data_IF_462742171444
#
_entry.id   IF_462742171444
#
_cell.length_a   1.000
_cell.length_b   1.000
_cell.length_c   1.000
_cell.angle_alpha   90.00
_cell.angle_beta   90.00
_cell.angle_gamma   90.00
#
_symmetry.space_group_name_H-M   'P 1'
#
loop_
_entity.id
_entity.type
_entity.pdbx_description
1 polymer ?
#
# COMPACT_ATOMS: atom_id res chain seq x y z
N UNK A 1 82.88 13.82 -2.43
CA UNK A 1 81.53 14.70 -2.47
C UNK A 1 80.33 13.50 -2.16
N UNK A 2 79.93 13.00 -1.26
CA UNK A 2 78.80 11.72 -1.49
C UNK A 2 77.53 12.85 -0.91
N UNK A 3 76.46 12.88 -1.63
CA UNK A 3 75.00 13.13 -1.54
C UNK A 3 74.17 11.97 -1.70
N UNK A 4 73.55 11.51 -0.29
CA UNK A 4 72.25 10.33 -0.43
C UNK A 4 71.44 11.07 -1.02
N UNK A 5 70.71 10.63 -1.90
CA UNK A 5 69.51 10.92 -2.27
C UNK A 5 68.43 10.02 -1.20
N UNK A 6 67.61 10.61 -0.69
CA UNK A 6 66.76 10.20 -0.07
C UNK A 6 65.33 10.11 -0.68
N UNK A 7 65.09 9.05 -0.66
CA UNK A 7 63.92 8.14 -1.13
C UNK A 7 62.38 8.21 -0.65
N UNK A 8 61.67 9.72 -0.87
CA UNK A 8 60.31 9.82 -0.15
C UNK A 8 59.20 8.78 -0.83
N UNK A 9 58.71 8.07 -0.38
CA UNK A 9 57.79 7.28 -0.48
C UNK A 9 56.72 7.92 -0.11
N UNK A 10 56.07 8.51 -1.68
CA UNK A 10 54.46 9.10 -1.86
C UNK A 10 53.95 7.78 -1.34
N UNK A 11 52.77 7.87 -0.27
CA UNK A 11 51.40 6.82 -0.59
C UNK A 11 50.54 7.82 -1.11
N UNK A 12 50.19 7.11 -2.35
CA UNK A 12 48.89 7.59 -3.11
C UNK A 12 47.66 7.14 -2.28
N UNK A 13 47.40 7.83 -1.34
CA UNK A 13 46.22 7.76 -0.94
C UNK A 13 45.08 7.76 -2.08
N UNK A 14 44.20 6.57 -2.73
CA UNK A 14 43.16 6.88 -3.08
C UNK A 14 42.26 7.16 -2.02
N UNK A 15 41.79 8.50 -2.42
CA UNK A 15 40.22 8.69 -1.66
C UNK A 15 39.23 7.51 -2.65
N UNK A 16 38.50 6.97 -1.84
CA UNK A 16 37.64 6.43 -2.57
C UNK A 16 36.55 7.17 -2.50
N UNK A 17 35.98 7.75 -3.40
CA UNK A 17 34.76 8.78 -3.59
C UNK A 17 33.39 7.73 -3.31
N UNK A 18 32.74 7.35 -2.29
CA UNK A 18 31.78 6.92 -2.27
C UNK A 18 30.77 7.76 -2.93
N UNK A 19 30.21 7.05 -4.30
CA UNK A 19 29.10 7.99 -5.46
C UNK A 19 28.30 7.35 -4.67
N UNK A 20 27.31 8.54 -4.04
CA UNK A 20 26.05 7.78 -3.93
C UNK A 20 25.12 7.86 -4.84
N UNK A 21 24.17 7.53 -5.44
CA UNK A 21 23.52 7.51 -6.43
C UNK A 21 23.42 6.51 -7.73
N UNK A 22 23.17 4.99 -7.21
CA UNK A 22 22.79 4.03 -8.13
C UNK A 22 20.94 4.42 -8.04
N UNK A 23 20.11 4.76 -8.74
CA UNK A 23 18.97 4.84 -8.98
C UNK A 23 18.35 3.12 -8.98
N UNK A 24 17.73 3.11 -7.78
CA UNK A 24 17.06 1.74 -7.68
C UNK A 24 15.63 1.84 -8.21
N UNK A 25 15.94 1.46 -9.35
CA UNK A 25 14.70 1.25 -10.14
C UNK A 25 13.75 -0.01 -8.89
N UNK A 26 12.84 1.01 -8.92
CA UNK A 26 11.38 0.19 -7.62
C UNK A 26 11.55 -1.01 -8.63
N UNK A 27 11.56 -1.95 -8.07
CA UNK A 27 11.28 -3.84 -7.92
C UNK A 27 9.96 -3.43 -8.96
N UNK A 28 9.02 -3.94 -10.05
CA UNK A 28 8.13 -4.14 -10.40
C UNK A 28 7.15 -5.09 -9.32
N UNK A 29 6.86 -4.63 -8.82
CA UNK A 29 6.35 -5.44 -7.73
C UNK A 29 5.00 -6.33 -8.40
N UNK A 30 5.19 -7.58 -8.41
CA UNK A 30 4.58 -8.39 -9.40
C UNK A 30 3.59 -9.11 -8.24
N UNK A 31 2.66 -8.83 -7.51
CA UNK A 31 1.72 -8.79 -6.31
C UNK A 31 0.76 -10.23 -6.62
N UNK A 32 0.53 -10.78 -7.68
CA UNK A 32 -0.11 -11.62 -7.94
C UNK A 32 0.27 -13.08 -7.63
N UNK A 33 -0.20 -13.19 -6.42
CA UNK A 33 -0.40 -14.94 -6.04
C UNK A 33 1.15 -14.99 -5.02
N UNK A 34 1.31 -13.49 -4.49
CA UNK A 34 1.91 -12.95 -3.46
C UNK A 34 1.94 -13.62 -2.00
N UNK A 35 2.35 -13.77 -0.94
CA UNK A 35 1.71 -14.27 0.54
C UNK A 35 1.28 -13.06 1.08
N UNK A 36 0.91 -13.04 2.09
CA UNK A 36 -0.06 -12.00 3.10
C UNK A 36 0.59 -10.69 3.30
N UNK A 37 1.89 -11.77 4.43
CA UNK A 37 3.06 -10.92 4.85
C UNK A 37 3.78 -9.86 3.40
N UNK A 38 4.10 -10.56 2.39
CA UNK A 38 4.54 -9.87 1.10
C UNK A 38 3.59 -8.81 0.58
N UNK A 39 2.27 -8.35 0.73
CA UNK A 39 1.30 -7.35 0.39
C UNK A 39 1.13 -6.34 1.54
N UNK A 40 1.61 -6.75 2.80
CA UNK A 40 1.20 -6.10 4.05
C UNK A 40 3.02 -5.26 4.09
N UNK A 41 3.98 -5.77 3.72
CA UNK A 41 5.45 -5.43 3.93
C UNK A 41 5.17 -4.40 2.29
N UNK A 42 4.93 -5.25 1.14
CA UNK A 42 5.06 -4.00 0.07
C UNK A 42 3.86 -2.55 0.63
N UNK A 43 2.81 -2.76 0.41
CA UNK A 43 2.00 -1.42 1.15
C UNK A 43 2.76 -0.85 1.92
N UNK A 44 3.39 -1.42 3.25
CA UNK A 44 3.74 -0.33 4.01
C UNK A 44 5.30 0.40 4.34
N UNK A 45 6.36 -0.29 3.70
CA UNK A 45 7.60 -0.11 2.89
C UNK A 45 7.29 0.23 1.23
N UNK A 46 6.82 0.50 0.64
CA UNK A 46 6.63 1.30 -0.91
C UNK A 46 5.65 2.47 -0.85
N UNK A 47 4.31 1.73 -0.86
CA UNK A 47 3.22 2.73 -1.15
C UNK A 47 3.10 4.20 0.33
N UNK A 48 2.91 3.25 1.22
CA UNK A 48 2.85 4.37 2.71
C UNK A 48 3.94 5.50 2.72
N UNK A 49 5.37 5.34 2.58
CA UNK A 49 6.38 6.34 2.26
C UNK A 49 6.08 6.97 1.17
N UNK A 50 5.83 6.64 -0.08
CA UNK A 50 5.39 7.63 -1.13
C UNK A 50 4.16 8.38 -0.85
N UNK A 51 3.28 8.21 -0.20
CA UNK A 51 1.91 9.03 0.34
C UNK A 51 2.24 10.22 1.23
N UNK A 52 3.41 9.79 1.78
CA UNK A 52 3.89 10.68 3.01
C UNK A 52 4.87 11.91 2.20
N UNK A 53 5.38 11.95 1.13
CA UNK A 53 6.37 12.91 0.23
C UNK A 53 5.39 14.24 0.03
N UNK A 54 6.25 15.22 0.97
CA UNK A 54 5.77 16.64 0.79
C UNK A 54 5.74 17.07 -0.34
N UNK A 55 4.62 17.98 -1.34
CA UNK A 55 4.49 18.38 -2.36
C UNK A 55 5.38 19.42 -2.44
N UNK A 56 5.81 20.20 -1.74
CA UNK A 56 6.50 21.41 -2.21
C UNK A 56 6.71 22.20 -3.43
N UNK A 57 5.32 22.48 -3.83
CA UNK A 57 5.15 23.04 -5.11
C UNK A 57 5.97 24.29 -4.80
N UNK A 58 6.60 25.02 -6.64
CA UNK A 58 6.99 26.21 -6.36
C UNK A 58 6.88 27.35 -7.31
N UNK A 59 5.20 27.16 -6.91
CA UNK A 59 4.55 27.64 -8.74
C UNK A 59 3.19 28.60 -7.45
N UNK A 60 2.74 29.06 -8.41
CA UNK A 60 1.79 30.08 -7.70
C UNK A 60 0.43 30.50 -9.03
N UNK A 61 -1.09 30.45 -7.98
CA UNK A 61 -1.89 30.51 -8.74
C UNK A 61 -2.08 32.02 -9.50
N UNK A 62 -2.16 32.92 -8.36
CA UNK A 62 -2.28 34.45 -8.96
C UNK A 62 -1.28 35.26 -9.70
N UNK A 63 -0.01 34.56 -9.92
CA UNK A 63 1.06 34.67 -10.64
C UNK A 63 1.18 34.04 -12.19
N UNK A 64 0.00 32.93 -12.51
CA UNK A 64 0.31 31.85 -13.10
C UNK A 64 1.53 31.36 -13.60
N UNK A 65 2.00 31.31 -12.15
CA UNK A 65 3.71 30.06 -12.56
C UNK A 65 3.35 29.23 -12.62
N UNK A 66 3.59 28.12 -13.30
CA UNK A 66 3.75 26.92 -13.20
C UNK A 66 4.24 25.96 -12.19
N UNK A 67 5.42 26.78 -11.46
CA UNK A 67 6.31 25.67 -10.76
C UNK A 67 6.70 24.47 -11.39
N UNK A 68 7.13 23.98 -10.07
CA UNK A 68 7.38 22.24 -10.19
C UNK A 68 7.22 21.94 -8.96
N UNK A 69 7.17 20.57 -8.19
CA UNK A 69 7.43 20.21 -7.45
C UNK A 69 8.83 19.21 -7.06
N UNK A 70 8.97 18.68 -5.86
CA UNK A 70 10.38 18.06 -5.85
C UNK A 70 10.33 16.82 -6.30
N UNK A 71 11.67 16.58 -6.60
CA UNK A 71 12.12 15.25 -7.51
C UNK A 71 11.83 14.17 -6.78
N UNK A 72 11.94 14.34 -5.55
CA UNK A 72 11.20 13.01 -4.45
C UNK A 72 9.83 13.24 -4.30
N UNK A 73 9.24 14.33 -4.54
CA UNK A 73 7.52 13.62 -4.98
C UNK A 73 6.96 13.03 -6.02
N UNK A 74 7.71 13.87 -6.96
CA UNK A 74 7.73 13.38 -8.73
C UNK A 74 8.23 11.76 -8.61
N UNK A 75 9.35 11.15 -8.00
CA UNK A 75 9.74 10.08 -7.85
C UNK A 75 8.61 9.54 -6.93
N UNK A 76 7.99 9.69 -5.86
CA UNK A 76 6.92 9.33 -5.26
C UNK A 76 5.46 8.48 -5.76
N UNK A 77 5.39 9.53 -7.04
CA UNK A 77 4.30 9.73 -7.57
C UNK A 77 4.25 8.60 -8.93
N UNK A 78 5.63 8.50 -8.98
CA UNK A 78 5.82 7.30 -9.84
C UNK A 78 5.85 5.75 -9.31
N UNK A 79 6.38 6.10 -8.26
CA UNK A 79 6.20 4.71 -7.23
C UNK A 79 4.73 4.41 -6.79
N UNK A 80 3.93 5.55 -6.33
CA UNK A 80 2.86 5.08 -6.08
C UNK A 80 2.35 4.71 -7.52
N UNK A 81 2.25 5.18 -8.67
CA UNK A 81 1.96 4.87 -9.83
C UNK A 81 2.13 3.22 -10.84
N UNK A 82 3.45 3.09 -10.17
CA UNK A 82 4.25 1.66 -10.97
C UNK A 82 3.85 0.47 -9.48
N UNK A 83 3.26 0.97 -8.70
CA UNK A 83 2.66 -0.07 -7.34
C UNK A 83 1.68 -0.85 -8.00
N UNK A 84 0.71 0.26 -8.52
CA UNK A 84 -0.51 -0.06 -8.53
C UNK A 84 -1.05 -1.22 -9.95
N UNK A 85 0.44 -0.47 -10.84
CA UNK A 85 0.34 -1.46 -12.20
C UNK A 85 1.04 -2.56 -11.37
N UNK A 86 1.86 -2.78 -10.60
CA UNK A 86 2.53 -4.03 -9.95
C UNK A 86 1.32 -4.99 -10.03
N UNK A 87 0.62 -4.47 -9.13
CA UNK A 87 -0.70 -5.26 -8.22
C UNK A 87 -1.23 -6.38 -9.29
N UNK A 88 -1.49 -5.78 -10.63
CA UNK A 88 -1.95 -6.37 -11.96
C UNK A 88 -0.89 -6.92 -13.02
N UNK A 89 0.21 -7.15 -12.52
CA UNK A 89 1.53 -7.76 -13.40
C UNK A 89 1.48 -6.76 -14.79
N UNK A 90 1.78 -5.60 -14.79
CA UNK A 90 1.55 -4.53 -15.50
C UNK A 90 2.61 -4.07 -15.45
N UNK A 91 3.77 -3.76 -16.47
CA UNK A 91 5.27 -3.37 -16.76
C UNK A 91 5.26 -2.03 -16.23
N UNK A 92 6.18 -1.85 -15.36
CA UNK A 92 6.70 -0.49 -15.05
C UNK A 92 6.62 0.97 -16.37
N UNK A 93 5.98 1.75 -15.35
CA UNK A 93 6.08 3.08 -16.86
C UNK A 93 7.52 3.78 -16.33
N UNK A 94 7.62 5.39 -16.77
CA UNK A 94 8.53 5.98 -16.17
C UNK A 94 7.81 7.37 -16.64
N UNK A 95 8.59 8.71 -15.98
CA UNK A 95 8.22 9.70 -16.56
C UNK A 95 8.65 10.26 -17.44
N UNK A 96 7.85 10.85 -18.94
CA UNK A 96 8.21 11.50 -19.82
C UNK A 96 9.15 12.94 -19.63
N UNK A 97 10.04 13.19 -19.75
CA UNK A 97 10.44 14.88 -19.08
C UNK A 97 9.50 15.58 -19.87
N UNK A 98 9.77 15.41 -21.28
CA UNK A 98 8.89 16.02 -22.72
C UNK A 98 7.75 16.54 -22.69
N UNK A 99 6.96 15.55 -21.83
CA UNK A 99 5.25 16.06 -21.30
C UNK A 99 5.35 16.82 -20.49
N UNK A 100 6.01 17.16 -19.22
CA UNK A 100 6.22 17.22 -17.97
C UNK A 100 5.62 18.59 -18.28
N UNK A 101 6.42 19.91 -18.54
CA UNK A 101 6.12 21.06 -18.68
C UNK A 101 4.34 21.63 -19.09
N UNK A 102 3.71 20.77 -20.31
CA UNK A 102 2.32 20.49 -20.68
C UNK A 102 1.79 20.14 -19.37
N UNK A 103 1.71 19.22 -18.83
CA UNK A 103 0.84 18.38 -17.64
C UNK A 103 1.11 19.43 -16.33
N UNK A 104 2.08 19.87 -16.41
CA UNK A 104 2.34 20.96 -15.32
C UNK A 104 1.60 22.63 -15.72
N UNK A 105 1.86 22.74 -16.37
CA UNK A 105 1.10 23.95 -16.90
C UNK A 105 -0.73 23.29 -17.09
N UNK A 106 -1.37 22.40 -17.24
CA UNK A 106 -2.42 21.76 -17.38
C UNK A 106 -2.91 21.81 -15.67
N UNK A 107 -1.97 21.31 -14.63
CA UNK A 107 -2.80 21.23 -13.43
C UNK A 107 -2.66 22.71 -12.58
N UNK A 108 -1.93 23.42 -13.14
CA UNK A 108 -1.97 25.06 -13.36
C UNK A 108 -3.56 25.79 -13.11
N UNK A 109 -3.94 24.96 -14.53
CA UNK A 109 -5.23 25.99 -15.18
C UNK A 109 -6.32 25.31 -14.46
N UNK A 110 -6.11 24.09 -13.88
CA UNK A 110 -7.35 23.48 -13.34
C UNK A 110 -7.26 24.27 -11.89
N UNK A 111 -6.38 23.92 -11.22
CA UNK A 111 -6.25 24.76 -9.84
C UNK A 111 -6.84 26.06 -9.75
N UNK A 112 -6.27 27.14 -11.03
CA UNK A 112 -6.27 28.66 -11.15
C UNK A 112 -8.04 28.40 -10.92
N UNK A 113 -8.91 27.55 -11.90
CA UNK A 113 -10.02 27.56 -11.92
C UNK A 113 -10.69 27.05 -11.14
N UNK A 114 -10.22 26.04 -10.39
CA UNK A 114 -11.08 25.18 -9.68
C UNK A 114 -12.13 24.31 -9.87
N UNK A 115 -11.90 23.80 -11.13
CA UNK A 115 -12.34 23.35 -12.18
C UNK A 115 -12.15 21.80 -12.93
N UNK A 116 -12.17 21.03 -12.92
CA UNK A 116 -11.67 20.07 -14.24
C UNK A 116 -12.10 20.01 -15.44
N UNK A 117 -11.24 20.05 -16.35
CA UNK A 117 -12.06 19.64 -17.84
C UNK A 117 -10.63 19.33 -18.68
N UNK A 118 -11.25 18.26 -19.45
CA UNK A 118 -10.16 17.76 -20.34
C UNK A 118 -10.39 19.04 -21.92
N UNK A 119 -11.07 20.15 -21.37
CA UNK A 119 -11.27 20.50 -23.02
C UNK A 119 -11.55 22.36 -21.95
N UNK A 120 -9.93 22.63 -21.87
CA UNK A 120 -10.07 24.09 -20.70
C UNK A 120 -10.56 25.53 -21.85
N UNK A 121 -11.42 26.42 -22.23
CA UNK A 121 -11.38 27.38 -22.98
C UNK A 121 -10.60 28.14 -22.71
N UNK A 122 -9.89 28.70 -23.79
CA UNK A 122 -9.01 29.92 -23.49
C UNK A 122 -9.12 31.13 -22.27
N UNK A 123 -10.23 31.53 -22.26
CA UNK A 123 -11.23 32.18 -20.99
C UNK A 123 -10.48 31.54 -19.12
N UNK A 124 -10.24 30.20 -19.25
CA UNK A 124 -9.72 29.85 -18.35
C UNK A 124 -8.50 30.76 -17.61
N UNK A 125 -8.20 30.84 -16.36
CA UNK A 125 -6.85 31.64 -15.29
C UNK A 125 -5.84 31.10 -15.59
N UNK A 126 -5.18 31.12 -16.14
CA UNK A 126 -3.86 30.75 -16.30
C UNK A 126 -3.26 29.54 -17.38
N UNK A 127 -4.40 30.24 -18.47
CA UNK A 127 -4.65 28.91 -19.53
C UNK A 127 -3.11 29.27 -20.47
N UNK A 128 -2.69 27.81 -21.00
CA UNK A 128 -2.14 27.67 -22.08
C UNK A 128 -2.26 26.88 -22.96
N UNK A 129 -1.85 26.97 -24.30
CA UNK A 129 -2.20 26.13 -25.35
C UNK A 129 -1.27 24.48 -25.23
N UNK A 130 -0.04 24.89 -24.63
CA UNK A 130 0.26 23.22 -23.98
C UNK A 130 -0.76 22.82 -23.17
N UNK A 131 -0.91 23.00 -21.78
CA UNK A 131 -1.47 23.32 -20.85
C UNK A 131 -2.96 22.26 -21.41
N UNK A 132 -3.63 23.17 -22.14
CA UNK A 132 -5.27 22.73 -22.30
C UNK A 132 -4.83 21.33 -23.69
N UNK A 133 -3.71 20.96 -24.20
CA UNK A 133 -3.38 19.63 -25.06
C UNK A 133 -3.25 18.82 -23.74
N UNK A 134 -2.44 19.16 -22.85
CA UNK A 134 -2.05 18.12 -22.06
C UNK A 134 -3.32 17.66 -21.12
N UNK A 135 -4.29 18.41 -20.91
CA UNK A 135 -5.70 18.32 -20.46
C UNK A 135 -6.78 17.27 -20.67
N UNK A 136 -6.74 17.70 -22.35
CA UNK A 136 -7.17 16.43 -23.36
C UNK A 136 -7.21 15.67 -23.50
N UNK A 137 -5.63 14.98 -22.48
CA UNK A 137 -4.52 13.47 -22.52
C UNK A 137 -4.32 13.31 -21.34
N UNK A 138 -5.16 13.75 -20.42
CA UNK A 138 -4.52 12.95 -18.96
C UNK A 138 -5.33 12.84 -18.02
N UNK A 139 -5.37 11.98 -17.31
CA UNK A 139 -6.22 12.11 -16.10
C UNK A 139 -6.06 13.62 -15.59
N UNK A 140 -7.09 13.99 -14.56
CA UNK A 140 -7.70 15.51 -13.80
C UNK A 140 -7.98 14.83 -12.71
N UNK A 141 -7.30 15.45 -11.79
CA UNK A 141 -7.62 15.22 -10.21
C UNK A 141 -7.83 17.11 -9.45
N UNK A 142 -8.54 17.32 -8.70
CA UNK A 142 -9.25 18.36 -8.06
C UNK A 142 -9.11 17.98 -6.42
N UNK A 143 -8.61 18.52 -5.81
CA UNK A 143 -8.53 18.29 -4.41
C UNK A 143 -7.40 17.77 -3.46
N UNK A 144 -6.50 16.29 -4.59
CA UNK A 144 -5.69 15.74 -4.21
C UNK A 144 -4.27 15.72 -5.23
N UNK A 145 -3.10 15.41 -4.85
CA UNK A 145 -1.97 15.59 -5.61
C UNK A 145 -0.84 14.35 -5.76
N UNK A 146 -0.12 14.34 -6.43
CA UNK A 146 0.91 13.35 -6.75
C UNK A 146 0.65 12.03 -6.16
N UNK A 147 1.24 10.79 -5.33
CA UNK A 147 0.69 9.68 -5.01
C UNK A 147 -0.21 9.62 -4.61
N UNK A 148 -1.42 10.77 -3.84
CA UNK A 148 -2.62 10.33 -3.29
C UNK A 148 -3.71 10.39 -4.75
N UNK A 149 -2.89 11.56 -5.60
CA UNK A 149 -3.99 11.76 -6.68
C UNK A 149 -4.25 10.03 -7.50
N UNK A 150 -2.59 9.57 -7.20
CA UNK A 150 -2.98 8.18 -8.07
C UNK A 150 -4.12 7.19 -7.33
N UNK A 151 -3.79 7.13 -6.07
CA UNK A 151 -4.78 5.96 -5.48
C UNK A 151 -6.25 6.58 -5.60
N UNK A 152 -6.56 7.96 -5.45
CA UNK A 152 -7.68 8.60 -5.82
C UNK A 152 -8.22 8.22 -7.49
N UNK A 153 -7.36 8.11 -8.14
CA UNK A 153 -7.58 7.66 -9.77
C UNK A 153 -8.01 6.25 -9.57
N UNK A 154 -7.45 5.17 -8.94
CA UNK A 154 -7.73 4.29 -8.85
C UNK A 154 -9.07 3.84 -7.94
N UNK A 155 -9.25 4.46 -7.60
CA UNK A 155 -10.73 4.38 -6.69
C UNK A 155 -11.57 4.62 -7.79
N UNK A 156 -11.72 5.96 -8.58
CA UNK A 156 -12.67 6.31 -10.12
C UNK A 156 -13.69 6.68 -9.15
N UNK A 157 -14.01 7.28 -7.97
CA UNK A 157 -15.03 7.74 -7.10
C UNK A 157 -15.83 8.68 -7.80
N UNK A 158 -17.33 8.51 -7.86
CA UNK A 158 -18.13 8.96 -8.11
C UNK A 158 -19.39 8.75 -9.05
N UNK A 159 -19.84 9.34 -9.77
CA UNK A 159 -21.18 8.83 -10.69
C UNK A 159 -20.86 9.32 -12.66
N UNK A 160 -19.86 10.27 -12.32
CA UNK A 160 -19.22 10.41 -13.57
C UNK A 160 -18.31 9.15 -14.23
N UNK A 161 -17.64 8.39 -13.16
CA UNK A 161 -16.30 7.83 -13.33
C UNK A 161 -17.18 6.30 -13.40
N UNK A 162 -18.34 6.06 -13.57
CA UNK A 162 -18.75 4.77 -13.38
C UNK A 162 -17.95 3.46 -14.49
N UNK A 163 -16.91 3.71 -15.24
CA UNK A 163 -16.31 3.34 -16.36
C UNK A 163 -15.51 2.31 -16.45
N UNK A 164 -14.89 3.34 -14.76
CA UNK A 164 -13.16 3.47 -13.89
C UNK A 164 -12.07 3.54 -15.18
N UNK A 165 -12.55 5.09 -15.87
CA UNK A 165 -11.77 5.44 -17.24
C UNK A 165 -10.49 6.03 -16.18
N UNK A 166 -10.32 6.32 -15.59
CA UNK A 166 -9.11 6.83 -14.92
C UNK A 166 -8.05 5.58 -14.61
N UNK A 167 -8.81 4.95 -13.83
CA UNK A 167 -7.85 3.57 -13.88
C UNK A 167 -7.61 2.67 -15.00
N UNK A 168 -8.33 2.72 -15.87
CA UNK A 168 -7.92 1.68 -17.13
C UNK A 168 -6.84 2.73 -18.09
N UNK A 169 -6.93 3.84 -17.86
CA UNK A 169 -5.62 4.54 -18.77
C UNK A 169 -4.16 4.76 -17.74
N UNK A 170 -4.53 4.31 -16.59
CA UNK A 170 -2.97 4.33 -15.59
C UNK A 170 -2.63 2.55 -15.88
N UNK A 171 -3.64 1.46 -16.02
CA UNK A 171 -3.25 0.50 -15.78
C UNK A 171 -3.24 -0.31 -17.34
N UNK A 172 -3.38 0.31 -18.61
CA UNK A 172 -3.23 0.36 -19.81
C UNK A 172 -1.91 -0.55 -19.93
N UNK A 173 -1.96 -1.81 -20.32
CA UNK A 173 -0.93 -2.63 -20.54
C UNK A 173 -0.05 -2.11 -21.91
N UNK A 174 -0.52 -1.44 -22.87
CA UNK A 174 0.41 -0.50 -23.53
C UNK A 174 1.27 0.61 -23.07
N UNK A 175 1.00 1.41 -21.69
CA UNK A 175 1.59 2.36 -21.98
C UNK A 175 3.17 1.97 -21.00
N UNK A 176 3.99 3.17 -21.72
CA UNK A 176 5.43 2.81 -21.69
C UNK A 176 5.71 4.00 -20.80
N UNK A 177 5.55 5.20 -20.69
CA UNK A 177 5.89 6.81 -20.02
C UNK A 177 4.37 7.05 -20.06
N UNK A 178 4.40 8.48 -19.02
CA UNK A 178 3.66 9.03 -19.13
C UNK A 178 4.43 10.95 -18.02
N UNK A 179 3.13 11.79 -17.73
CA UNK A 179 4.34 12.72 -17.08
C UNK A 179 3.19 13.14 -15.96
N UNK A 180 3.51 13.53 -15.16
CA UNK A 180 2.69 13.97 -13.94
C UNK A 180 2.98 16.02 -14.03
N UNK A 181 1.81 16.45 -13.42
CA UNK A 181 1.90 18.18 -13.35
C UNK A 181 1.10 18.04 -12.06
N UNK A 182 1.44 18.79 -11.08
CA UNK A 182 1.08 19.21 -9.91
C UNK A 182 1.50 20.09 -9.08
N UNK A 183 0.12 21.28 -8.52
CA UNK A 183 -0.20 22.16 -7.49
C UNK A 183 -0.15 21.40 -5.99
N UNK A 184 -0.59 22.32 -5.23
CA UNK A 184 -0.67 21.83 -3.53
C UNK A 184 -2.14 20.94 -3.90
N UNK A 185 -2.93 21.74 -5.14
CA UNK A 185 -4.54 20.93 -4.93
C UNK A 185 -5.06 20.31 -6.22
N UNK A 186 -4.53 20.02 -7.47
CA UNK A 186 -4.34 19.58 -8.54
C UNK A 186 -3.31 18.57 -9.02
N UNK A 187 -3.66 17.57 -9.48
CA UNK A 187 -2.85 16.97 -10.35
C UNK A 187 -3.37 16.51 -11.75
N UNK A 188 -2.32 16.43 -12.67
CA UNK A 188 -2.44 15.61 -13.53
C UNK A 188 -1.62 14.76 -14.25
N UNK A 189 -1.99 13.52 -14.68
CA UNK A 189 -1.14 12.21 -15.31
C UNK A 189 -1.62 12.18 -17.12
N UNK A 190 -0.60 12.63 -17.32
CA UNK A 190 -0.86 12.46 -19.32
C UNK A 190 -0.89 11.40 -19.18
N UNK A 191 -1.89 10.74 -20.40
CA UNK A 191 -1.49 9.24 -19.79
C UNK A 191 -1.60 8.68 -21.94
N UNK A 192 -1.94 9.51 -22.73
CA UNK A 192 -1.99 9.50 -24.19
C UNK A 192 -0.61 10.41 -24.45
N UNK A 193 -0.10 9.79 -26.04
CA UNK A 193 0.78 9.93 -26.47
C UNK A 193 2.65 10.00 -26.44
N UNK A 194 2.91 9.83 -25.25
CA UNK A 194 4.02 8.38 -25.49
C UNK A 194 4.27 7.42 -26.41
N UNK A 195 5.33 6.89 -26.70
CA UNK A 195 5.13 5.62 -27.71
C UNK A 195 4.63 4.44 -26.80
N UNK A 196 3.64 3.43 -27.66
CA UNK A 196 3.38 2.50 -26.87
C UNK A 196 3.74 0.83 -27.23
N UNK A 197 4.06 0.15 -25.92
CA UNK A 197 3.80 -0.93 -26.35
C UNK A 197 3.40 -2.14 -27.17
N UNK A 198 3.38 -3.32 -27.27
CA UNK A 198 2.75 -4.11 -27.12
C UNK A 198 1.96 -4.78 -26.07
N UNK A 199 0.66 -4.73 -26.36
CA UNK A 199 -0.29 -5.57 -24.71
C UNK A 199 -0.05 -6.45 -24.18
N UNK A 200 0.20 -6.71 -23.06
CA UNK A 200 0.83 -7.80 -21.91
C UNK A 200 -0.40 -9.28 -22.47
N UNK A 201 -1.55 -8.60 -23.04
CA UNK A 201 -2.23 -10.10 -23.43
C UNK A 201 -3.03 -10.64 -21.95
N UNK A 202 -2.70 -9.97 -20.75
CA UNK A 202 -2.57 -10.75 -19.95
C UNK A 202 -4.50 -9.89 -19.21
N UNK A 203 -4.88 -10.58 -18.26
CA UNK A 203 -6.02 -10.29 -17.58
C UNK A 203 -5.43 -8.59 -16.61
N UNK A 204 -6.53 -7.78 -16.76
CA UNK A 204 -6.47 -6.57 -15.69
C UNK A 204 -7.36 -6.60 -14.52
N UNK A 205 -7.59 -7.74 -13.76
CA UNK A 205 -8.46 -7.73 -12.32
C UNK A 205 -7.94 -6.52 -11.65
N UNK A 206 -9.10 -5.66 -11.05
CA UNK A 206 -9.02 -4.61 -9.91
C UNK A 206 -10.10 -4.41 -9.28
N UNK A 207 -10.18 -4.84 -8.34
CA UNK A 207 -8.75 -5.76 -6.75
C UNK A 207 -7.83 -6.33 -7.89
N UNK A 208 -6.95 -7.08 -7.51
CA UNK A 208 -6.02 -8.10 -7.98
C UNK A 208 -5.90 -8.91 -7.26
N UNK A 209 -6.16 -10.60 -7.79
CA UNK A 209 -6.54 -11.70 -7.44
C UNK A 209 -5.54 -11.76 -6.59
N UNK A 210 -6.24 -13.10 -5.18
CA UNK A 210 -4.62 -12.91 -4.01
C UNK A 210 -5.34 -12.13 -2.62
N UNK A 211 -4.22 -11.69 -2.30
CA UNK A 211 -4.04 -10.94 -1.15
C UNK A 211 -4.69 -9.45 -1.64
N UNK A 212 -5.50 -8.75 -1.13
CA UNK A 212 -5.30 -7.35 -1.92
C UNK A 212 -5.33 -6.36 -0.37
N UNK A 213 -4.45 -5.22 -0.35
CA UNK A 213 -5.31 -4.52 0.94
C UNK A 213 -6.49 -3.62 0.90
N UNK A 214 -7.40 -3.82 1.67
CA UNK A 214 -8.51 -2.67 1.85
C UNK A 214 -8.09 -1.31 1.97
N UNK A 215 -6.74 -1.02 1.82
CA UNK A 215 -6.74 0.91 2.10
C UNK A 215 -6.66 1.03 0.53
N UNK A 216 -6.93 -0.12 -0.61
CA UNK A 216 -6.89 0.33 -1.89
C UNK A 216 -7.96 0.09 -2.82
N UNK A 217 -9.05 -0.84 -1.68
CA UNK A 217 -10.55 -1.30 -2.39
C UNK A 217 -11.47 -0.18 -2.80
N UNK A 218 -11.57 0.06 -3.60
CA UNK A 218 -12.57 1.03 -4.59
C UNK A 218 -13.78 1.35 -4.45
N UNK A 219 -13.47 1.47 -3.13
CA UNK A 219 -15.41 1.65 -2.65
C UNK A 219 -16.92 0.62 -3.30
N UNK A 220 -15.97 -0.56 -3.52
CA UNK A 220 -16.92 -1.31 -4.70
C UNK A 220 -16.76 -1.28 -6.00
N UNK A 221 -16.11 -0.38 -6.32
CA UNK A 221 -16.40 0.30 -7.77
C UNK A 221 -15.01 -1.31 -8.18
N UNK A 222 -15.37 -2.08 -8.60
CA UNK A 222 -14.55 -3.38 -9.45
C UNK A 222 -14.41 -3.24 -10.80
N UNK A 223 -13.71 -3.60 -11.38
CA UNK A 223 -13.32 -4.04 -12.93
C UNK A 223 -12.38 -5.14 -13.02
N UNK A 224 -12.44 -5.35 -14.82
CA UNK A 224 -11.83 -6.90 -14.91
C UNK A 224 -11.78 -6.06 -16.62
N UNK A 225 -9.99 -5.71 -16.55
CA UNK A 225 -9.74 -5.58 -18.24
C UNK A 225 -9.23 -6.89 -18.88
N UNK A 226 -9.22 -6.82 -19.91
CA UNK A 226 -8.32 -7.92 -21.11
C UNK A 226 -8.19 -6.84 -22.40
N UNK A 227 -6.88 -6.86 -22.89
CA UNK A 227 -6.64 -6.35 -24.74
C UNK A 227 -7.60 -6.73 -25.37
N UNK A 228 -8.15 -6.10 -25.96
CA UNK A 228 -9.18 -6.37 -27.00
C UNK A 228 -10.16 -7.51 -26.79
N UNK A 229 -10.73 -7.93 -25.72
CA UNK A 229 -11.63 -8.17 -25.32
C UNK A 229 -12.89 -7.54 -25.27
N UNK A 230 -13.78 -7.93 -26.08
CA UNK A 230 -15.26 -7.63 -25.70
C UNK A 230 -16.27 -8.23 -24.26
N UNK A 231 -16.59 -7.07 -23.89
CA UNK A 231 -17.69 -6.81 -23.00
C UNK A 231 -19.10 -6.81 -23.04
N UNK A 232 -19.62 -6.48 -23.78
CA UNK A 232 -20.90 -6.40 -24.55
C UNK A 232 -21.93 -7.20 -24.31
N UNK A 233 -21.47 -8.45 -23.92
CA UNK A 233 -22.75 -9.39 -23.99
C UNK A 233 -21.87 -10.00 -22.50
N UNK A 234 -21.28 -9.25 -21.77
CA UNK A 234 -20.72 -10.27 -20.79
C UNK A 234 -21.32 -9.66 -19.36
N UNK A 235 -21.35 -11.06 -18.20
CA UNK A 235 -22.28 -11.09 -17.18
C UNK A 235 -20.92 -10.77 -16.00
N UNK A 236 -21.45 -9.94 -14.27
CA UNK A 236 -20.55 -10.13 -13.37
C UNK A 236 -21.60 -11.05 -12.34
N UNK A 237 -21.19 -11.75 -12.03
CA UNK A 237 -21.29 -12.59 -10.55
C UNK A 237 -20.47 -12.36 -9.32
N UNK A 238 -20.87 -11.94 -8.35
CA UNK A 238 -20.13 -11.71 -6.92
C UNK A 238 -20.46 -12.67 -6.17
N UNK A 239 -19.75 -12.97 -5.16
CA UNK A 239 -20.05 -13.48 -4.08
C UNK A 239 -19.15 -13.18 -2.48
N UNK A 240 -19.49 -12.46 -1.64
CA UNK A 240 -18.37 -12.00 -0.47
C UNK A 240 -18.88 -12.88 0.99
N UNK A 241 -17.53 -13.91 1.25
CA UNK A 241 -17.76 -14.92 2.13
C UNK A 241 -18.71 -16.20 1.76
N UNK A 242 -19.11 -16.03 0.90
CA UNK A 242 -19.57 -17.31 -0.08
C UNK A 242 -21.33 -17.21 -0.24
N UNK A 243 -21.49 -15.48 0.56
CA UNK A 243 -22.96 -15.19 0.12
C UNK A 243 -23.08 -14.15 -1.28
N UNK A 244 -24.05 -15.10 -2.18
CA UNK A 244 -24.01 -13.81 -3.58
C UNK A 244 -24.29 -12.05 -3.10
N UNK A 245 -23.91 -11.33 -3.67
CA UNK A 245 -23.84 -9.85 -3.70
C UNK A 245 -24.79 -9.13 -4.75
N UNK A 246 -25.22 -8.35 -4.64
CA UNK A 246 -25.81 -7.42 -5.54
C UNK A 246 -24.56 -7.07 -6.72
N UNK A 247 -24.67 -6.70 -7.55
CA UNK A 247 -23.69 -6.10 -8.44
C UNK A 247 -24.69 -5.29 -9.45
N UNK A 248 -23.94 -4.33 -10.37
CA UNK A 248 -24.77 -2.78 -10.69
C UNK A 248 -23.49 -3.00 -11.90
N UNK A 249 -23.66 -3.45 -13.49
CA UNK A 249 -22.66 -3.17 -13.93
C UNK A 249 -23.13 -2.25 -15.01
N UNK A 250 -21.49 -1.96 -15.01
CA UNK A 250 -21.71 -0.59 -16.00
C UNK A 250 -21.51 -0.51 -17.19
N UNK A 251 -22.74 -0.22 -18.37
CA UNK A 251 -22.27 -0.05 -19.63
C UNK A 251 -20.84 -0.27 -20.14
N UNK A 252 -20.51 -1.10 -21.22
CA UNK A 252 -19.34 -1.02 -21.46
C UNK A 252 -19.36 -0.22 -22.81
N UNK A 253 -18.06 1.16 -22.80
CA UNK A 253 -17.42 1.63 -23.64
C UNK A 253 -15.95 1.37 -23.88
N UNK A 254 -15.86 1.31 -25.25
CA UNK A 254 -14.10 1.03 -25.34
C UNK A 254 -13.73 2.57 -25.79
N UNK A 255 -12.04 2.44 -25.76
CA UNK A 255 -11.34 3.45 -25.65
C UNK A 255 -10.84 4.33 -24.71
N UNK A 256 -10.47 3.84 -23.74
CA UNK A 256 -9.91 3.84 -22.32
C UNK A 256 -9.23 3.18 -22.14
N UNK A 257 -8.00 3.58 -22.26
CA UNK A 257 -6.78 2.09 -21.94
C UNK A 257 -7.16 0.72 -22.49
N UNK A 258 -7.09 -0.03 -22.10
CA UNK A 258 -7.59 -1.12 -22.16
C UNK A 258 -8.91 -2.08 -22.38
N UNK A 259 -10.14 -2.73 -22.87
CA UNK A 259 -11.08 -3.37 -22.54
C UNK A 259 -11.67 -3.70 -21.42
N UNK A 260 -12.67 -2.80 -21.30
CA UNK A 260 -12.63 -3.35 -19.38
C UNK A 260 -14.17 -3.11 -19.35
N UNK A 261 -14.72 -4.06 -18.32
CA UNK A 261 -15.82 -4.05 -17.70
C UNK A 261 -15.62 -3.59 -16.41
N UNK A 262 -16.69 -2.81 -15.82
CA UNK A 262 -16.43 -2.39 -14.86
C UNK A 262 -17.88 -2.62 -13.65
N UNK A 263 -18.24 -2.92 -12.49
CA UNK A 263 -19.57 -2.71 -11.84
C UNK A 263 -19.34 -2.55 -10.62
N UNK A 264 -20.02 -1.61 -9.54
CA UNK A 264 -20.27 -1.19 -8.41
C UNK A 264 -21.05 -2.26 -7.58
N UNK A 265 -21.01 -2.54 -6.57
CA UNK A 265 -21.49 -3.31 -5.47
C UNK A 265 -21.37 -2.80 -3.89
N UNK A 266 -22.30 -3.07 -3.01
CA UNK A 266 -21.75 -2.89 -1.74
C UNK A 266 -21.11 -3.31 -0.89
N UNK A 267 -20.13 -3.21 -0.29
CA UNK A 267 -18.93 -3.79 0.73
C UNK A 267 -19.05 -2.98 1.57
N UNK A 268 -18.98 -3.52 2.99
CA UNK A 268 -18.29 -3.11 4.24
C UNK A 268 -17.00 -2.15 3.88
N UNK A 269 -17.71 -0.81 3.95
CA UNK A 269 -16.35 0.30 4.52
C UNK A 269 -15.64 0.12 5.92
N UNK A 270 -15.23 -0.22 6.11
CA UNK A 270 -14.65 -0.40 7.36
C UNK A 270 -14.12 0.85 7.21
N UNK A 271 -14.10 1.74 8.89
CA UNK A 271 -13.40 2.65 9.59
C UNK A 271 -11.84 2.34 9.62
N UNK A 272 -10.60 3.11 9.77
CA UNK A 272 -9.60 2.91 9.73
C UNK A 272 -9.06 1.83 11.04
N UNK A 273 -10.21 1.98 11.96
CA UNK A 273 -10.31 0.72 13.60
C UNK A 273 -10.32 -0.13 13.08
N UNK A 274 -11.65 -0.34 12.23
CA UNK A 274 -12.50 -1.86 12.62
C UNK A 274 -12.52 -3.04 11.01
N UNK A 275 -11.09 -2.64 10.58
CA UNK A 275 -10.92 -3.43 9.27
C UNK A 275 -11.25 -4.81 9.68
N UNK A 276 -12.35 -5.49 8.67
CA UNK A 276 -12.75 -6.71 9.22
C UNK A 276 -11.75 -7.38 8.87
N UNK A 277 -11.63 -8.86 9.43
CA UNK A 277 -10.67 -10.08 9.41
C UNK A 277 -10.90 -10.55 7.72
N UNK A 278 -9.71 -11.01 7.57
CA UNK A 278 -9.47 -11.21 5.67
C UNK A 278 -10.56 -11.93 5.12
N UNK A 279 -11.31 -11.05 4.06
CA UNK A 279 -12.52 -10.96 3.44
C UNK A 279 -12.71 -11.41 1.97
N UNK A 280 -13.04 -12.86 2.03
CA UNK A 280 -12.79 -13.51 0.94
C UNK A 280 -14.00 -12.74 -0.46
N UNK A 281 -13.89 -12.58 -1.62
CA UNK A 281 -14.36 -11.97 -2.60
C UNK A 281 -14.19 -12.75 -3.96
N UNK A 282 -15.61 -13.71 -4.37
CA UNK A 282 -14.97 -14.64 -5.71
C UNK A 282 -15.85 -13.62 -6.95
N UNK A 283 -15.57 -13.60 -7.59
CA UNK A 283 -15.86 -12.87 -9.20
C UNK A 283 -16.07 -14.12 -9.95
N UNK A 284 -17.05 -13.63 -10.48
CA UNK A 284 -17.03 -14.44 -12.37
C UNK A 284 -17.47 -13.69 -13.37
N UNK A 285 -16.68 -13.30 -14.19
CA UNK A 285 -17.61 -12.57 -15.64
C UNK A 285 -17.50 -13.82 -16.36
N UNK A 286 -18.78 -13.68 -17.02
CA UNK A 286 -18.97 -14.89 -18.29
C UNK A 286 -19.84 -14.42 -19.60
N UNK A 287 -19.78 -14.77 -20.54
CA UNK A 287 -19.50 -14.33 -21.87
C UNK A 287 -18.75 -13.89 -22.66
N UNK A 288 -17.22 -13.42 -22.10
CA UNK A 288 -16.42 -12.54 -22.25
C UNK A 288 -16.12 -12.66 -23.94
N UNK A 289 -15.91 -12.20 -24.75
CA UNK A 289 -15.80 -12.15 -26.32
C UNK A 289 -14.13 -11.75 -26.39
N UNK A 290 -13.18 -13.13 -26.81
CA UNK A 290 -11.78 -13.05 -27.28
C UNK A 290 -12.11 -12.79 -28.83
N UNK A 291 -10.44 -11.70 -28.72
CA UNK A 291 -9.98 -11.31 -30.23
C UNK A 291 -10.40 -12.37 -31.22
N UNK A 292 -10.49 -13.83 -31.27
CA UNK A 292 -10.64 -14.85 -31.87
C UNK A 292 -12.16 -15.53 -32.48
N UNK A 293 -13.10 -14.29 -31.82
CA UNK A 293 -14.24 -14.71 -31.75
C UNK A 293 -14.91 -15.38 -30.61
N UNK A 294 -13.93 -16.47 -30.13
CA UNK A 294 -14.68 -17.14 -29.20
C UNK A 294 -15.38 -16.40 -27.98
N UNK A 295 -15.55 -17.06 -26.89
CA UNK A 295 -15.74 -16.78 -25.39
C UNK A 295 -15.73 -17.73 -24.36
N UNK A 296 -15.38 -16.61 -23.59
CA UNK A 296 -14.67 -17.23 -22.25
C UNK A 296 -15.50 -16.80 -21.03
N UNK A 297 -15.31 -17.48 -19.78
CA UNK A 297 -15.77 -17.22 -18.50
C UNK A 297 -14.19 -16.89 -17.62
N UNK A 298 -14.47 -16.12 -16.87
CA UNK A 298 -13.58 -15.70 -16.12
C UNK A 298 -13.77 -15.47 -14.42
N UNK A 299 -12.96 -16.31 -13.59
CA UNK A 299 -13.71 -16.73 -12.23
C UNK A 299 -11.85 -16.21 -11.64
N UNK A 300 -11.89 -15.28 -10.51
CA UNK A 300 -11.04 -15.17 -9.51
C UNK A 300 -11.42 -14.97 -8.07
N UNK A 301 -10.67 -14.75 -6.81
CA UNK A 301 -11.05 -14.77 -5.92
C UNK A 301 -9.93 -13.69 -5.16
N UNK A 302 -10.49 -12.90 -4.77
CA UNK A 302 -9.59 -11.24 -4.23
C UNK A 302 -10.25 -11.84 -2.24
N UNK A 303 -9.02 -12.07 -1.42
CA UNK A 303 -8.78 -11.60 -0.28
C UNK A 303 -8.60 -10.14 0.61
N UNK A 304 -9.21 -9.67 0.66
CA UNK A 304 -9.54 -8.39 1.11
C UNK A 304 -8.56 -8.28 3.02
N UNK A 305 -7.07 -7.79 2.94
CA UNK A 305 -6.38 -7.57 4.09
C UNK A 305 -6.66 -6.57 4.40
N UNK A 306 -5.98 -6.04 6.12
CA UNK A 306 -5.67 -4.95 6.04
C UNK A 306 -4.54 -5.30 6.00
N UNK A 307 -3.62 -3.94 5.40
CA UNK A 307 -2.28 -3.59 5.13
C UNK A 307 -1.88 -2.86 6.14
N UNK A 308 -2.70 -1.72 6.67
CA UNK A 308 -1.57 -0.59 7.67
C UNK A 308 -1.02 -1.37 8.44
N UNK A 309 -0.06 -0.08 9.16
CA UNK A 309 0.50 -0.19 9.61
C UNK A 309 0.07 -0.48 11.28
N UNK A 310 -0.23 -1.60 11.99
CA UNK A 310 -0.27 -1.77 13.48
C UNK A 310 0.58 -1.45 14.24
N UNK A 311 0.29 -0.52 15.27
CA UNK A 311 1.28 -0.22 16.24
C UNK A 311 1.69 -1.60 17.00
N UNK A 312 2.78 -2.02 17.50
CA UNK A 312 3.22 -2.81 18.38
C UNK A 312 1.81 -2.83 19.64
N UNK A 313 1.94 -3.90 20.30
CA UNK A 313 0.43 -3.81 21.49
C UNK A 313 1.04 -3.27 22.54
N UNK A 314 0.10 -2.27 23.04
CA UNK A 314 0.57 -1.84 24.79
C UNK A 314 0.60 -2.47 25.72
N UNK A 315 1.85 -2.29 26.83
CA UNK A 315 1.83 -2.74 27.77
C UNK A 315 0.98 -3.75 28.42
N UNK A 316 0.73 -5.26 28.96
CA UNK A 316 -0.17 -5.53 29.97
C UNK A 316 0.59 -5.55 31.26
N UNK A 317 -0.23 -5.61 32.37
CA UNK A 317 0.26 -5.13 33.74
C UNK A 317 -0.13 -6.62 34.44
N UNK A 318 0.38 -6.72 35.55
CA UNK A 318 0.28 -7.98 36.60
C UNK A 318 -1.26 -7.28 37.48
N UNK A 319 -2.35 -8.12 37.74
CA UNK A 319 -2.93 -7.39 38.52
C UNK A 319 -2.36 -8.56 39.87
N UNK A 320 -2.08 -9.80 39.18
CA UNK A 320 -1.57 -10.90 40.80
C UNK A 320 -0.58 -11.56 40.18
N UNK A 321 0.03 -12.28 41.22
CA UNK A 321 1.14 -13.75 40.56
C UNK A 321 1.05 -14.30 42.24
N UNK A 322 -0.10 -15.26 42.19
CA UNK A 322 -0.12 -16.21 43.34
C UNK A 322 0.68 -17.49 43.50
N UNK A 323 0.91 -18.10 44.68
CA UNK A 323 1.77 -19.86 44.71
C UNK A 323 0.22 -20.58 44.99
N UNK A 324 -0.09 -21.39 44.25
CA UNK A 324 -0.82 -22.49 44.41
C UNK A 324 -0.37 -24.00 44.49
N UNK A 325 -1.21 -25.27 44.46
CA UNK A 325 -0.80 -26.54 44.81
C UNK A 325 -0.36 -26.86 43.03
N UNK A 326 -0.40 -25.91 42.20
CA UNK A 326 0.26 -26.37 40.62
C UNK A 326 1.30 -25.70 40.26
N UNK A 327 1.73 -24.58 40.98
CA UNK A 327 3.30 -23.48 40.90
C UNK A 327 3.05 -21.90 40.97
N UNK A 328 2.83 -21.28 40.15
CA UNK A 328 2.36 -19.51 40.26
C UNK A 328 1.56 -19.66 39.06
N UNK A 329 0.27 -18.67 39.31
CA UNK A 329 -0.61 -18.62 38.89
C UNK A 329 -1.00 -16.81 38.28
N UNK A 330 -0.05 -16.66 37.10
CA UNK A 330 -0.30 -15.30 37.26
C UNK A 330 -2.19 -14.60 36.44
N UNK A 331 -2.23 -13.74 36.49
CA UNK A 331 -3.09 -12.83 36.21
C UNK A 331 -3.19 -10.95 35.85
N UNK A 332 -3.63 -10.77 34.88
CA UNK A 332 -3.08 -9.39 34.10
C UNK A 332 -4.51 -8.67 33.82
N UNK A 333 -4.32 -7.06 33.43
CA UNK A 333 -4.92 -6.42 33.12
C UNK A 333 -4.88 -7.03 31.62
N UNK A 334 -5.67 -7.04 30.48
CA UNK A 334 -5.45 -6.77 28.87
C UNK A 334 -5.25 -5.35 28.37
N UNK A 335 -4.24 -5.09 27.79
CA UNK A 335 -2.85 -4.04 27.14
C UNK A 335 -4.15 -2.98 26.46
N UNK A 336 -4.80 -1.61 26.65
CA UNK A 336 -4.85 -0.51 26.46
C UNK A 336 -5.62 -0.29 24.79
N UNK A 337 -4.13 -1.35 24.05
CA UNK A 337 -4.66 -1.03 22.99
C UNK A 337 -3.52 -2.06 22.72
N UNK A 338 -3.75 -3.53 21.38
CA UNK A 338 -3.47 -4.34 21.11
C UNK A 338 -2.53 -4.43 19.40
N UNK A 339 -2.62 -3.01 18.92
CA UNK A 339 -2.33 -2.60 17.88
C UNK A 339 -3.41 -2.96 17.07
N UNK A 340 -4.47 -3.40 17.24
CA UNK A 340 -5.42 -3.86 16.44
C UNK A 340 -5.43 -5.02 15.53
N UNK A 341 -4.78 -5.98 16.28
CA UNK A 341 -4.57 -7.67 15.74
C UNK A 341 -4.54 -8.41 16.79
N UNK A 342 -5.09 -9.82 16.72
CA UNK A 342 -5.18 -10.83 17.67
C UNK A 342 -3.46 -10.82 18.35
N UNK A 343 -3.49 -10.85 19.76
CA UNK A 343 -2.46 -10.91 20.53
C UNK A 343 -2.60 -12.38 21.36
N UNK A 344 -0.73 -11.91 21.32
CA UNK A 344 -0.30 -13.51 22.03
C UNK A 344 0.35 -12.99 23.55
N UNK A 345 0.29 -13.36 24.91
CA UNK A 345 0.68 -13.30 25.74
C UNK A 345 1.70 -14.16 25.66
N UNK A 346 3.25 -13.89 26.59
CA UNK A 346 4.14 -14.90 26.72
C UNK A 346 4.60 -14.10 28.31
N UNK A 347 4.30 -15.68 29.28
CA UNK A 347 4.81 -14.99 30.48
C UNK A 347 6.50 -15.88 30.90
N UNK A 348 6.74 -15.60 31.32
CA UNK A 348 8.11 -16.91 32.06
C UNK A 348 8.19 -15.92 33.49
N UNK A 349 8.84 -17.18 34.70
CA UNK A 349 9.11 -17.20 35.46
C UNK A 349 10.73 -17.57 35.73
N UNK A 350 11.41 -17.00 35.59
CA UNK A 350 12.51 -16.63 36.36
C UNK A 350 13.20 -17.03 37.92
N UNK A 351 13.95 -17.91 37.68
CA UNK A 351 14.06 -18.30 39.45
C UNK A 351 15.23 -17.49 39.85
N UNK A 352 15.05 -16.68 40.62
CA UNK A 352 15.49 -15.84 41.79
C UNK A 352 16.87 -16.45 43.14
N UNK A 353 18.01 -15.13 43.19
CA UNK A 353 18.77 -16.37 44.16
C UNK A 353 19.06 -17.53 44.17
N UNK A 354 19.89 -17.34 45.30
CA UNK A 354 20.94 -18.72 45.69
C UNK A 354 20.23 -19.92 45.29
N UNK A 355 19.12 -19.76 46.02
CA UNK A 355 18.19 -20.87 45.82
C UNK A 355 17.18 -21.49 44.49
N UNK A 356 17.61 -20.30 43.74
CA UNK A 356 17.07 -20.26 41.92
C UNK A 356 18.40 -20.93 41.28
N UNK A 357 19.70 -20.74 41.27
CA UNK A 357 20.65 -21.14 40.90
C UNK A 357 20.26 -22.55 40.43
N UNK A 358 20.31 -22.62 38.74
CA UNK A 358 20.35 -24.36 38.13
C UNK A 358 19.20 -24.90 37.99
N UNK A 359 18.25 -23.77 38.24
CA UNK A 359 16.72 -24.31 37.85
C UNK A 359 16.62 -23.74 36.42
N UNK A 360 15.57 -24.07 35.55
CA UNK A 360 14.79 -23.90 34.55
C UNK A 360 13.77 -22.37 34.76
N UNK A 361 13.89 -21.47 33.81
CA UNK A 361 12.98 -20.57 33.77
C UNK A 361 12.14 -21.07 32.93
N UNK A 362 10.73 -20.95 33.83
CA UNK A 362 9.28 -21.51 33.27
C UNK A 362 8.96 -20.67 32.31
N UNK A 363 8.22 -21.27 31.42
CA UNK A 363 7.34 -20.31 30.36
C UNK A 363 5.80 -20.68 30.14
N UNK A 364 5.27 -19.77 29.78
CA UNK A 364 3.86 -20.00 28.95
C UNK A 364 3.27 -18.98 28.34
N UNK A 365 2.86 -19.44 26.89
CA UNK A 365 2.26 -18.36 26.38
C UNK A 365 0.43 -19.13 26.38
N UNK A 366 -0.23 -18.10 26.09
CA UNK A 366 -1.64 -17.61 26.41
C UNK A 366 -2.08 -16.90 25.33
N UNK A 367 -3.28 -16.75 24.63
CA UNK A 367 -4.48 -15.35 24.51
C UNK A 367 -5.27 -15.10 25.77
N UNK A 368 -4.86 -16.08 26.40
CA UNK A 368 -6.06 -15.80 27.96
C UNK A 368 -5.44 -14.25 28.80
N UNK A 369 -6.08 -13.59 29.98
CA UNK A 369 -5.79 -12.66 30.80
C UNK A 369 -5.22 -13.47 31.96
N UNK A 370 -4.36 -15.10 31.82
CA UNK A 370 -4.26 -15.56 32.88
C UNK A 370 -3.45 -17.11 32.25
N UNK A 371 -2.68 -17.33 33.40
CA UNK A 371 -1.25 -18.15 32.80
C UNK A 371 -0.68 -19.07 34.17
N UNK A 372 -1.39 -20.57 34.33
CA UNK A 372 -0.58 -21.49 35.12
C UNK A 372 1.11 -21.89 34.60
N UNK A 373 2.02 -21.08 35.81
CA UNK A 373 2.98 -21.81 35.36
C UNK A 373 3.72 -22.54 36.25
N UNK A 374 4.02 -23.66 35.64
CA UNK A 374 3.97 -25.49 36.11
C UNK A 374 5.41 -25.76 36.63
N UNK A 375 5.47 -26.50 37.63
CA UNK A 375 7.41 -27.02 37.25
C UNK A 375 8.00 -26.03 38.16
N UNK A 376 7.80 -25.16 38.70
CA UNK A 376 8.21 -24.34 39.88
C UNK A 376 8.11 -24.51 41.22
N UNK A 377 9.17 -24.40 41.71
CA UNK A 377 9.74 -24.94 43.25
C UNK A 377 9.11 -24.05 43.89
N UNK A 378 8.67 -24.51 45.27
CA UNK A 378 7.78 -23.80 46.42
C UNK A 378 8.66 -23.28 47.48
N UNK A 379 10.57 -23.50 47.06
CA UNK A 379 11.76 -22.52 48.26
C UNK A 379 11.78 -21.95 47.14
N UNK A 380 11.57 -21.62 46.02
CA UNK A 380 12.36 -20.29 45.16
C UNK A 380 11.86 -19.08 45.19
N UNK A 381 12.49 -18.13 45.15
CA UNK A 381 11.70 -16.83 44.68
C UNK A 381 11.86 -16.77 43.02
N UNK A 382 10.44 -16.08 42.62
CA UNK A 382 10.80 -15.94 40.93
C UNK A 382 10.76 -14.43 40.43
N UNK A 383 11.20 -14.12 39.71
CA UNK A 383 10.74 -13.07 38.79
C UNK A 383 9.98 -13.22 37.58
N UNK A 384 8.82 -12.78 37.69
CA UNK A 384 7.43 -13.61 37.02
C UNK A 384 8.05 -11.99 35.76
N UNK A 385 7.64 -12.36 34.48
CA UNK A 385 7.84 -11.52 33.17
C UNK A 385 6.62 -11.63 32.28
N UNK A 386 5.69 -10.56 31.86
CA UNK A 386 5.15 -10.93 30.61
C UNK A 386 5.53 -9.84 29.91
N UNK A 387 5.57 -10.00 28.18
CA UNK A 387 5.15 -9.15 27.17
C UNK A 387 3.91 -9.46 26.56
N UNK A 388 3.90 -8.80 25.68
CA UNK A 388 2.51 -8.95 25.28
C UNK A 388 3.27 -8.86 23.53
N UNK A 389 2.80 -9.79 22.21
CA UNK A 389 3.26 -10.16 21.12
C UNK A 389 1.71 -9.96 19.83
N UNK A 390 1.93 -9.34 18.62
CA UNK A 390 0.83 -9.45 17.67
C UNK A 390 2.32 -9.05 16.54
N UNK A 391 1.69 -9.82 15.44
CA UNK A 391 2.41 -9.76 14.14
C UNK A 391 3.71 -8.43 14.14
N UNK A 392 3.34 -7.34 14.47
CA UNK A 392 4.54 -6.38 14.07
C UNK A 392 5.31 -6.30 15.38
N UNK A 393 5.09 -6.94 16.41
CA UNK A 393 6.07 -6.91 17.43
C UNK A 393 6.09 -7.37 18.98
N UNK A 394 6.55 -6.89 20.16
CA UNK A 394 6.40 -7.47 21.14
C UNK A 394 6.38 -5.64 22.24
N UNK A 395 5.44 -5.88 23.23
CA UNK A 395 5.68 -4.76 23.87
C UNK A 395 6.47 -4.76 24.99
N UNK A 396 7.03 -3.66 25.43
CA UNK A 396 7.79 -3.88 26.57
C UNK A 396 7.13 -4.92 27.80
N UNK A 397 8.15 -5.31 28.53
CA UNK A 397 7.75 -6.49 29.72
C UNK A 397 7.50 -5.78 31.51
N UNK A 398 6.48 -6.17 31.86
CA UNK A 398 6.38 -6.06 33.03
C UNK A 398 6.62 -7.20 34.12
N UNK A 399 7.30 -7.30 34.93
CA UNK A 399 8.18 -7.64 35.87
C UNK A 399 6.96 -7.31 37.27
N UNK A 400 6.93 -8.79 37.81
CA UNK A 400 6.38 -9.11 39.20
C UNK A 400 7.44 -10.15 39.83
N UNK A 401 7.76 -9.50 40.84
CA UNK A 401 8.97 -10.49 41.52
C UNK A 401 7.79 -11.40 42.90
N UNK A 402 8.25 -12.53 42.38
CA UNK A 402 7.39 -13.29 44.28
C UNK A 402 8.15 -13.87 44.70
N UNK A 403 8.78 -13.62 46.30
CA UNK A 403 9.77 -13.84 46.76
C UNK A 403 9.41 -15.35 47.55
N UNK A 404 10.52 -15.82 47.60
CA UNK A 404 10.46 -17.12 48.16
C UNK A 404 9.94 -17.56 49.69
N UNK A 405 9.38 -18.32 50.19
CA UNK A 405 8.86 -18.81 51.81
C UNK A 405 10.09 -18.17 52.31
N UNK A 406 10.20 -16.99 53.08
CA UNK A 406 11.11 -16.77 53.91
C UNK A 406 11.10 -17.80 54.98
N UNK A 407 12.72 -18.47 55.85
CA UNK A 407 12.88 -19.29 56.87
C UNK A 407 12.51 -18.24 57.94
#
# INVERSE_FOLDING_TARGET
>A
MRSRAVTRIAATGAAIALGCAGAIAPASADVAGQSREAVITQYQSVLLPALRVANDWTGSVSGCNAGTTSAAYQDATLTALNYVRGLVSQPAVTFDPSLHADAQAAALIMAAQDRLSHYPPASWACWTSGGSGSAGRSNLHLGRSGAFAIISYMEDSGENNLLAGHRRWLLDSRATAMATGDTSKSNVITVIGSPRRPSSGTWIPWPAPGFFPWQLEPKGRWSLGLPGAGFQAASVAVSVSGAPVAVAVTPTIDGYGDNTISWDMSLPQPARTDYPSDMNVDVTVSGIRLGDGSTVNHSYTVTLIDAAPHPTPSHAYFIDVKRNARGLLASWEAPVDDGGEAITYLVTAAPDGKAGRGLPTRTCTTSLTTCQLTQVSRKVGYTVTITVRNSVGISEPDTFTIRGPGR
#
